data_IF_860684044510
#
_entry.id   IF_860684044510
#
_cell.length_a   1.000
_cell.length_b   1.000
_cell.length_c   1.000
_cell.angle_alpha   90.00
_cell.angle_beta   90.00
_cell.angle_gamma   90.00
#
_symmetry.space_group_name_H-M   'P 1'
#
loop_
_entity.id
_entity.type
_entity.pdbx_description
1 polymer ?
#
# COMPACT_ATOMS: atom_id res chain seq x y z
N UNK A 1 -20.91 -11.14 6.16
CA UNK A 1 -22.31 -9.33 6.33
C UNK A 1 -21.35 -9.05 5.11
N UNK A 2 -22.24 -7.89 4.44
CA UNK A 2 -21.99 -7.17 3.70
C UNK A 2 -22.40 -5.59 4.41
N UNK A 3 -21.67 -4.41 4.54
CA UNK A 3 -21.56 -3.54 5.65
C UNK A 3 -21.42 -2.11 4.10
N UNK A 4 -21.90 -0.80 4.40
CA UNK A 4 -21.55 0.24 3.18
C UNK A 4 -21.17 1.11 4.27
N UNK A 5 -19.72 1.75 4.17
CA UNK A 5 -19.12 2.80 4.51
C UNK A 5 -19.10 3.91 3.95
N UNK A 6 -18.95 5.01 4.13
CA UNK A 6 -19.49 6.50 3.52
C UNK A 6 -17.68 6.96 3.68
N UNK A 7 -17.02 6.67 2.71
CA UNK A 7 -15.65 6.94 2.31
C UNK A 7 -15.58 8.36 1.62
N UNK A 8 -14.45 9.51 1.41
CA UNK A 8 -14.26 10.52 0.69
C UNK A 8 -14.41 10.28 -1.01
N UNK A 9 -15.24 9.21 -1.54
CA UNK A 9 -14.81 8.70 -2.52
C UNK A 9 -16.77 8.07 -2.93
N UNK A 10 -17.35 8.27 -1.71
CA UNK A 10 -18.55 7.62 -1.86
C UNK A 10 -18.84 6.53 -1.38
N UNK A 11 -19.66 6.05 -1.33
CA UNK A 11 -20.49 4.41 -0.90
C UNK A 11 -19.53 3.51 -0.96
N UNK A 12 -18.94 2.60 -0.18
CA UNK A 12 -18.01 1.01 -0.21
C UNK A 12 -18.32 0.21 0.35
N UNK A 13 -18.99 -0.67 -0.50
CA UNK A 13 -19.12 -2.05 -0.08
C UNK A 13 -17.88 -2.46 0.68
N UNK A 14 -18.77 -3.01 1.95
CA UNK A 14 -17.13 -4.02 2.92
C UNK A 14 -17.94 -5.15 2.89
N UNK A 15 -17.36 -6.22 2.82
CA UNK A 15 -17.20 -7.92 2.81
C UNK A 15 -16.82 -8.35 4.48
N UNK A 16 -17.68 -8.48 5.65
CA UNK A 16 -17.01 -9.06 6.69
C UNK A 16 -17.41 -10.28 7.28
N UNK A 17 -16.13 -10.77 8.06
CA UNK A 17 -16.16 -12.05 8.33
C UNK A 17 -16.39 -12.10 9.39
N UNK A 18 -17.43 -12.76 10.16
CA UNK A 18 -17.45 -12.57 11.73
C UNK A 18 -17.27 -14.31 12.47
N UNK A 19 -16.39 -14.51 13.28
CA UNK A 19 -16.53 -15.59 14.38
C UNK A 19 -16.53 -15.22 15.37
N UNK A 20 -17.34 -16.13 16.18
CA UNK A 20 -17.93 -16.23 17.43
C UNK A 20 -18.76 -14.90 17.75
N UNK A 21 -19.18 -14.19 17.07
CA UNK A 21 -19.89 -12.85 17.55
C UNK A 21 -19.16 -11.67 16.56
N UNK A 22 -17.79 -12.13 16.82
CA UNK A 22 -16.80 -10.80 16.32
C UNK A 22 -16.16 -10.70 14.91
N UNK A 23 -16.23 -9.08 14.41
CA UNK A 23 -15.51 -8.50 13.31
C UNK A 23 -13.98 -9.52 13.04
N UNK A 24 -13.89 -10.51 12.14
CA UNK A 24 -12.43 -10.61 12.42
C UNK A 24 -11.34 -10.38 10.90
N UNK A 25 -12.47 -10.09 10.14
CA UNK A 25 -11.56 -9.64 8.92
C UNK A 25 -12.47 -9.07 8.01
N UNK A 26 -12.10 -8.02 7.08
CA UNK A 26 -13.00 -7.35 6.66
C UNK A 26 -12.42 -7.26 5.20
N UNK A 27 -12.94 -7.37 3.70
CA UNK A 27 -12.36 -6.76 2.30
C UNK A 27 -13.15 -6.28 1.58
N UNK A 28 -12.77 -5.12 1.13
CA UNK A 28 -13.58 -3.86 0.28
C UNK A 28 -12.75 -3.87 -1.06
N UNK A 29 -13.45 -3.61 -1.80
CA UNK A 29 -12.88 -2.92 -3.62
C UNK A 29 -12.07 -1.44 -3.22
N UNK A 30 -11.08 -0.90 -3.39
CA UNK A 30 -10.25 0.53 -3.89
C UNK A 30 -11.50 1.15 -4.71
N UNK A 31 -12.56 2.18 -5.05
CA UNK A 31 -13.09 3.06 -5.55
C UNK A 31 -12.13 3.31 -6.57
N UNK A 32 -11.13 3.75 -6.35
CA UNK A 32 -10.07 4.75 -7.31
C UNK A 32 -8.79 3.37 -7.72
N UNK A 33 -8.42 3.37 -9.05
CA UNK A 33 -7.65 2.49 -10.00
C UNK A 33 -6.65 3.02 -9.27
N UNK A 34 -5.01 2.27 -8.90
CA UNK A 34 -3.92 2.92 -8.50
C UNK A 34 -2.92 3.26 -9.88
N UNK A 35 -2.98 5.18 -9.76
CA UNK A 35 -1.90 5.70 -10.47
C UNK A 35 -0.79 5.58 -10.48
N UNK A 36 -0.63 4.61 -11.39
CA UNK A 36 1.20 4.85 -11.27
C UNK A 36 2.28 5.55 -12.00
N UNK A 37 3.23 6.24 -11.09
CA UNK A 37 3.84 7.30 -11.50
C UNK A 37 5.64 6.95 -11.20
N UNK A 38 6.36 7.12 -12.37
CA UNK A 38 7.77 7.16 -11.60
C UNK A 38 8.10 8.17 -10.39
N UNK A 39 9.33 7.62 -9.92
CA UNK A 39 9.77 8.17 -8.54
C UNK A 39 10.25 9.51 -9.42
N UNK A 40 10.41 10.74 -8.99
CA UNK A 40 11.10 12.03 -9.56
C UNK A 40 12.50 12.06 -8.21
N UNK A 41 12.68 11.28 -7.35
CA UNK A 41 13.91 10.83 -6.98
C UNK A 41 14.55 9.78 -7.44
N UNK A 42 16.39 9.82 -7.37
CA UNK A 42 16.88 8.53 -7.91
C UNK A 42 16.74 7.59 -6.63
N UNK A 43 16.83 6.45 -7.25
CA UNK A 43 17.39 5.51 -6.34
C UNK A 43 17.88 5.26 -4.81
N UNK A 44 19.41 6.35 -5.35
CA UNK A 44 20.49 6.61 -4.04
C UNK A 44 19.70 7.39 -3.18
N UNK A 45 19.31 8.27 -3.68
CA UNK A 45 18.52 9.55 -2.75
C UNK A 45 17.47 8.54 -2.11
N UNK A 46 16.46 8.06 -2.60
CA UNK A 46 15.59 7.32 -1.98
C UNK A 46 15.89 6.45 -0.85
N UNK A 47 17.31 5.57 -1.11
CA UNK A 47 17.73 4.44 -0.27
C UNK A 47 18.43 5.13 0.97
N UNK A 48 19.05 6.06 0.71
CA UNK A 48 19.61 7.59 2.11
C UNK A 48 18.40 8.08 2.45
N UNK A 49 17.10 8.38 1.99
CA UNK A 49 16.36 8.95 3.17
C UNK A 49 16.09 8.39 4.04
N UNK A 50 15.69 6.52 3.87
CA UNK A 50 15.57 5.64 4.40
C UNK A 50 16.22 5.07 5.22
N UNK A 51 17.70 5.55 5.39
CA UNK A 51 18.27 5.04 6.19
C UNK A 51 19.21 3.82 5.69
N UNK A 52 18.88 3.00 4.41
CA UNK A 52 19.34 2.20 4.06
C UNK A 52 20.26 1.93 2.41
N UNK A 53 21.14 0.53 2.43
CA UNK A 53 22.06 0.73 1.40
C UNK A 53 21.66 0.51 -0.04
N UNK A 54 22.42 1.70 -0.83
CA UNK A 54 21.54 1.12 -2.31
C UNK A 54 21.70 -0.53 -2.89
N UNK A 55 22.59 -1.72 -2.32
CA UNK A 55 22.80 -2.99 -3.35
C UNK A 55 21.62 -3.76 -2.72
N UNK A 56 20.93 -3.22 -2.18
CA UNK A 56 19.82 -4.26 -1.77
C UNK A 56 18.66 -4.13 -2.21
N UNK A 57 18.00 -3.65 -3.67
CA UNK A 57 16.61 -2.89 -3.95
C UNK A 57 16.82 -3.44 -5.77
N UNK A 58 15.71 -4.00 -6.39
CA UNK A 58 14.99 -4.09 -7.51
C UNK A 58 14.87 -2.63 -8.02
N UNK A 59 14.67 -2.88 -9.15
CA UNK A 59 14.58 -1.67 -10.07
C UNK A 59 13.21 -1.40 -10.38
N UNK A 60 11.80 -1.83 -9.98
CA UNK A 60 10.06 -2.00 -9.84
C UNK A 60 9.66 -0.52 -8.98
N UNK A 61 10.57 0.83 -9.76
CA UNK A 61 9.83 2.19 -9.46
C UNK A 61 8.01 2.47 -9.49
N UNK A 62 7.61 2.17 -7.84
CA UNK A 62 5.97 2.45 -8.60
C UNK A 62 5.69 3.17 -7.41
N UNK A 63 5.72 4.42 -7.58
CA UNK A 63 4.57 5.23 -6.86
C UNK A 63 3.26 4.58 -7.14
N UNK A 64 1.94 4.55 -6.45
CA UNK A 64 0.59 4.28 -6.11
C UNK A 64 -0.15 5.18 -5.53
N UNK A 65 -1.16 5.91 -6.23
CA UNK A 65 -2.02 6.69 -5.83
C UNK A 65 -3.36 5.66 -5.79
N UNK A 66 -3.40 5.30 -4.44
CA UNK A 66 -5.14 4.73 -4.46
C UNK A 66 -5.97 5.66 -3.61
N UNK A 67 -6.31 7.26 -3.77
CA UNK A 67 -6.89 7.84 -2.51
C UNK A 67 -5.41 8.24 -1.64
N UNK A 68 -4.57 8.16 -1.33
CA UNK A 68 -3.29 8.44 -0.48
C UNK A 68 -1.84 8.62 -1.56
N UNK A 69 -1.35 9.53 -1.39
CA UNK A 69 -0.19 9.06 -2.20
C UNK A 69 1.19 8.32 -1.25
N UNK A 70 1.48 7.03 -2.21
CA UNK A 70 2.13 6.07 -1.45
C UNK A 70 3.54 5.65 -2.46
N UNK A 71 4.93 5.37 -1.67
CA UNK A 71 6.17 4.79 -2.51
C UNK A 71 6.22 3.96 -2.08
N UNK A 72 6.13 2.80 -2.63
CA UNK A 72 6.47 1.37 -2.15
C UNK A 72 7.77 1.01 -2.90
N UNK A 73 8.64 1.14 -1.53
CA UNK A 73 10.18 0.12 -1.81
C UNK A 73 10.66 -1.00 -1.54
N UNK A 74 10.37 -1.83 -2.56
CA UNK A 74 11.02 -3.32 -2.10
C UNK A 74 12.44 -3.27 -1.89
N UNK A 75 12.46 -4.14 -0.70
CA UNK A 75 14.05 -3.95 -0.36
C UNK A 75 14.12 -6.04 0.05
N UNK A 76 15.19 -6.29 -0.44
CA UNK A 76 16.04 -7.38 -0.11
C UNK A 76 16.55 -7.77 0.93
N UNK A 77 16.33 -7.63 2.17
CA UNK A 77 16.69 -8.25 3.29
C UNK A 77 15.61 -8.19 4.66
N UNK A 78 15.24 -9.28 5.07
CA UNK A 78 14.21 -9.70 6.32
C UNK A 78 15.36 -8.94 7.22
N UNK A 79 15.09 -8.28 8.34
CA UNK A 79 15.60 -7.36 9.32
C UNK A 79 15.86 -8.42 10.61
N UNK A 80 17.32 -9.10 10.29
CA UNK A 80 17.91 -10.10 11.25
C UNK A 80 17.85 -11.16 10.36
N UNK A 81 18.89 -11.31 9.69
CA UNK A 81 20.23 -12.76 10.14
C UNK A 81 21.77 -11.96 10.89
#
# INVERSE_FOLDING_TARGET
MTIILEENIGLVPVDVTIEGGDPVFARFKTAMLPEHRESPHSYQDLARMVGLKPRGYLPRRTFSRNGLMWLAISCHSRPND
#
